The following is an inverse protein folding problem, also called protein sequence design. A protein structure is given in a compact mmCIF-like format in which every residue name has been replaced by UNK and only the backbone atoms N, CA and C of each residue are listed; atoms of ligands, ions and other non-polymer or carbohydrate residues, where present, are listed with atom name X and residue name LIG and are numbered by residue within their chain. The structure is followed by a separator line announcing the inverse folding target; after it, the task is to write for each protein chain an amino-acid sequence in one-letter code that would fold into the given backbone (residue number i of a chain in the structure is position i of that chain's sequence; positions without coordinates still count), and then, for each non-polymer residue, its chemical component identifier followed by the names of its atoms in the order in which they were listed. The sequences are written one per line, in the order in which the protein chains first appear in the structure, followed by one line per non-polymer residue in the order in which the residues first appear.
data_IF_236732376723
#
_entry.id   IF_236732376723
#
_cell.length_a   1.000
_cell.length_b   1.000
_cell.length_c   1.000
_cell.angle_alpha   90.00
_cell.angle_beta   90.00
_cell.angle_gamma   90.00
#
_symmetry.space_group_name_H-M   'P 1'
#
loop_
_entity.id
_entity.type
_entity.pdbx_description
1 polymer ?
#
# COMPACT_ATOMS: atom_id res chain seq x y z
N UNK A 1 -18.50 -31.50 0.27
CA UNK A 1 -18.62 -30.56 1.50
C UNK A 1 -17.11 -30.02 1.08
N UNK A 2 -15.74 -31.42 0.96
CA UNK A 2 -14.55 -31.62 1.56
C UNK A 2 -13.87 -30.31 0.24
N UNK A 3 -14.47 -30.35 -0.88
CA UNK A 3 -14.09 -29.82 -1.86
C UNK A 3 -13.95 -28.26 -1.60
N UNK A 4 -14.60 -27.33 -1.04
CA UNK A 4 -15.10 -25.89 -0.77
C UNK A 4 -13.70 -25.69 0.20
N UNK A 5 -13.69 -26.61 1.17
CA UNK A 5 -12.72 -26.36 2.11
C UNK A 5 -11.56 -26.80 2.02
N UNK A 6 -11.29 -26.53 0.75
CA UNK A 6 -10.24 -27.08 0.14
C UNK A 6 -9.81 -26.08 -0.64
N UNK A 7 -10.91 -25.39 -1.21
CA UNK A 7 -10.38 -24.44 -2.17
C UNK A 7 -10.33 -23.24 -1.24
N UNK A 8 -10.90 -22.62 -0.43
CA UNK A 8 -10.82 -21.61 1.16
C UNK A 8 -9.44 -21.82 1.54
N UNK A 9 -8.61 -22.71 1.56
CA UNK A 9 -7.25 -22.85 2.07
C UNK A 9 -6.57 -22.81 1.28
N UNK A 10 -6.51 -22.77 -0.11
CA UNK A 10 -5.61 -22.86 -1.15
C UNK A 10 -5.45 -20.89 -1.21
N UNK A 11 -6.63 -20.53 -1.10
CA UNK A 11 -6.97 -19.05 -1.73
C UNK A 11 -6.59 -18.34 -0.34
N UNK A 12 -6.44 -18.68 0.85
CA UNK A 12 -5.91 -18.11 2.03
C UNK A 12 -3.98 -18.14 2.46
N UNK A 13 -3.94 -19.62 2.32
CA UNK A 13 -2.52 -19.85 1.61
C UNK A 13 -2.01 -19.06 -0.12
N UNK A 14 -2.36 -18.95 -0.93
CA UNK A 14 -1.94 -18.00 -1.94
C UNK A 14 -2.14 -16.68 -1.77
N UNK A 15 -2.79 -16.34 -0.96
CA UNK A 15 -2.90 -14.91 -0.23
C UNK A 15 -1.99 -14.42 0.99
N UNK A 16 -1.60 -15.37 1.59
CA UNK A 16 -0.52 -15.17 2.69
C UNK A 16 1.10 -15.67 1.75
N UNK A 17 1.25 -16.39 1.21
CA UNK A 17 2.53 -16.57 0.58
C UNK A 17 2.74 -15.20 -0.87
N UNK A 18 1.56 -14.95 -1.31
CA UNK A 18 1.76 -13.62 -2.13
C UNK A 18 2.14 -12.33 -1.37
N UNK A 19 1.44 -12.68 -0.01
CA UNK A 19 1.88 -11.00 1.11
C UNK A 19 3.25 -11.07 1.15
N UNK A 20 3.56 -12.01 1.80
CA UNK A 20 5.19 -12.67 2.23
C UNK A 20 6.05 -12.37 1.29
N UNK A 21 5.81 -12.92 -0.21
CA UNK A 21 6.33 -12.66 -1.36
C UNK A 21 6.71 -10.94 -1.39
N UNK A 22 5.59 -10.45 -1.28
CA UNK A 22 5.49 -8.83 -1.38
C UNK A 22 6.36 -8.31 -0.14
N UNK A 23 6.52 -8.63 0.96
CA UNK A 23 7.21 -8.32 1.94
C UNK A 23 8.63 -8.47 1.86
N UNK A 24 8.57 -10.15 1.32
CA UNK A 24 10.49 -10.58 0.78
C UNK A 24 11.28 -9.63 -0.33
N UNK A 25 9.94 -9.07 -1.42
CA UNK A 25 10.81 -8.74 -2.73
C UNK A 25 10.58 -7.36 -2.01
N UNK A 26 10.01 -6.82 -1.27
CA UNK A 26 9.73 -5.19 -1.24
C UNK A 26 11.43 -5.10 0.24
N UNK A 27 11.87 -5.89 1.08
CA UNK A 27 12.84 -5.71 1.22
C UNK A 27 14.04 -6.56 0.74
N UNK A 28 13.93 -7.17 -0.75
CA UNK A 28 15.14 -7.35 -1.39
C UNK A 28 15.24 -6.28 -2.38
N UNK A 29 13.96 -5.48 -2.79
CA UNK A 29 14.23 -4.32 -3.56
C UNK A 29 14.84 -3.40 -2.86
N UNK A 30 14.38 -2.62 -1.78
CA UNK A 30 14.93 -1.93 -0.65
C UNK A 30 16.86 -2.09 -0.47
N UNK A 31 16.77 -3.42 -0.28
CA UNK A 31 18.36 -3.60 -0.48
C UNK A 31 19.17 -3.35 -1.83
N UNK A 32 18.77 -3.61 -3.06
CA UNK A 32 19.22 -3.37 -4.09
C UNK A 32 19.24 -1.94 -4.49
N UNK A 33 18.31 -0.85 -4.20
CA UNK A 33 17.98 0.47 -4.35
C UNK A 33 19.45 1.06 -3.71
N UNK A 34 20.39 1.86 -5.24
CA UNK A 34 21.03 2.92 -4.84
C UNK A 34 20.61 3.92 -3.34
N UNK A 35 20.97 4.28 -2.07
CA UNK A 35 20.46 5.88 -1.45
C UNK A 35 19.94 6.77 -2.04
N UNK A 36 20.79 7.16 -3.22
CA UNK A 36 20.99 8.62 -4.14
C UNK A 36 19.28 8.28 -5.15
N UNK A 37 19.01 7.61 -4.90
CA UNK A 37 17.57 7.13 -5.82
C UNK A 37 16.43 7.36 -5.24
N UNK A 38 16.26 7.07 -3.75
CA UNK A 38 15.82 7.78 -2.94
C UNK A 38 15.23 9.03 -2.82
N UNK A 39 16.34 9.40 -2.47
CA UNK A 39 16.10 11.30 -2.18
C UNK A 39 15.68 11.93 -3.09
N UNK A 40 16.05 11.55 -4.60
CA UNK A 40 15.13 12.06 -5.91
C UNK A 40 14.09 11.35 -5.86
N UNK A 41 13.60 10.18 -5.50
CA UNK A 41 12.36 9.85 -5.33
C UNK A 41 11.48 10.29 -4.61
N UNK A 42 11.68 10.68 -3.16
CA UNK A 42 11.24 11.96 -2.35
C UNK A 42 11.25 13.35 -2.98
N UNK A 43 12.04 14.16 -3.59
CA UNK A 43 11.65 15.01 -4.27
C UNK A 43 10.47 15.15 -5.18
N UNK A 44 10.38 14.31 -6.49
CA UNK A 44 9.80 14.09 -7.53
C UNK A 44 8.09 13.26 -6.57
N UNK A 45 7.93 12.92 -5.66
CA UNK A 45 6.81 12.69 -5.05
C UNK A 45 6.25 13.84 -4.17
N UNK A 46 7.25 14.61 -3.28
CA UNK A 46 6.92 15.80 -2.84
C UNK A 46 6.45 17.45 -3.82
N UNK A 47 6.95 17.05 -4.90
CA UNK A 47 6.94 17.90 -6.06
C UNK A 47 4.76 17.55 -6.79
N UNK A 48 5.09 16.03 -6.97
CA UNK A 48 3.88 15.67 -7.96
C UNK A 48 2.47 16.21 -6.56
N UNK A 49 3.04 16.00 -5.61
CA UNK A 49 2.01 16.16 -4.39
C UNK A 49 1.45 17.70 -4.15
N UNK A 50 2.54 18.79 -3.79
CA UNK A 50 2.34 20.17 -4.26
C UNK A 50 1.95 20.58 -5.33
N UNK A 51 2.12 20.21 -6.41
CA UNK A 51 1.58 20.87 -8.13
C UNK A 51 0.16 19.87 -8.24
N UNK A 52 0.57 18.82 -8.09
CA UNK A 52 -1.49 18.50 -8.02
C UNK A 52 -2.38 18.45 -6.78
N UNK A 53 -1.98 18.72 -5.92
CA UNK A 53 -3.12 18.85 -4.77
C UNK A 53 -3.22 20.66 -4.14
N UNK A 54 -1.88 21.28 -4.48
CA UNK A 54 -1.75 22.29 -4.22
C UNK A 54 -0.78 22.34 -2.59
N UNK A 55 -0.25 23.60 -2.58
CA UNK A 55 0.94 23.85 -1.72
C UNK A 55 -0.12 23.50 0.22
N UNK A 56 -1.22 24.17 0.16
CA UNK A 56 -1.90 24.04 1.60
C UNK A 56 -2.28 22.63 1.45
N UNK A 57 -2.75 21.96 0.77
CA UNK A 57 -3.43 20.37 1.14
C UNK A 57 -2.00 19.69 1.00
N UNK A 58 -0.88 19.54 0.33
CA UNK A 58 0.30 19.38 0.31
C UNK A 58 0.95 19.36 2.44
N UNK A 59 1.14 20.41 2.13
CA UNK A 59 1.56 20.59 3.77
C UNK A 59 0.63 20.06 4.39
N UNK A 60 -0.34 19.82 4.65
CA UNK A 60 -1.30 19.33 5.42
C UNK A 60 -0.94 17.53 5.33
N UNK A 61 -0.89 16.77 4.21
CA UNK A 61 -0.76 15.51 3.64
C UNK A 61 0.58 15.28 4.53
N UNK A 62 1.67 16.26 4.70
CA UNK A 62 2.70 15.89 5.09
C UNK A 62 2.59 15.75 6.86
N UNK A 63 1.91 16.94 6.95
CA UNK A 63 2.07 17.11 8.64
C UNK A 63 0.90 15.73 9.15
N UNK A 64 0.03 15.48 8.26
CA UNK A 64 -1.08 14.23 8.64
C UNK A 64 -0.11 13.09 8.63
N UNK A 65 0.56 12.67 7.87
CA UNK A 65 1.84 11.45 7.73
C UNK A 65 2.79 12.14 8.84
N UNK A 66 3.70 12.85 8.63
CA UNK A 66 4.67 12.84 10.24
C UNK A 66 4.21 12.71 11.71
N UNK A 67 2.53 13.18 11.63
CA UNK A 67 2.12 12.59 13.22
C UNK A 67 1.41 11.35 13.35
N UNK A 68 1.36 10.76 11.90
CA UNK A 68 1.19 9.14 11.80
C UNK A 68 2.36 8.27 12.22
N UNK A 69 3.38 8.72 11.70
CA UNK A 69 4.93 8.18 11.91
C UNK A 69 5.59 8.48 13.23
N UNK A 70 5.26 9.45 13.59
CA UNK A 70 5.90 10.01 15.04
C UNK A 70 4.84 9.00 16.01
N UNK A 71 3.90 9.13 15.89
CA UNK A 71 2.47 8.25 17.06
C UNK A 71 2.75 6.60 17.17
N UNK A 72 3.22 6.32 15.79
CA UNK A 72 3.22 4.52 15.41
C UNK A 72 4.48 4.26 15.36
N UNK A 73 5.45 4.86 15.49
CA UNK A 73 6.98 4.43 15.59
C UNK A 73 7.98 5.02 16.17
N UNK A 74 8.17 6.50 16.20
CA UNK A 74 8.81 7.05 16.70
C UNK A 74 8.70 6.73 18.43
N UNK A 75 7.10 7.19 19.08
CA UNK A 75 6.91 7.07 20.06
C UNK A 75 6.80 5.91 21.04
N UNK A 76 6.74 4.63 19.99
CA UNK A 76 6.73 3.43 20.23
C UNK A 76 8.30 2.81 20.32
N UNK A 77 8.91 3.68 20.14
CA UNK A 77 11.04 2.90 20.41
C UNK A 77 11.12 2.06 19.46
N UNK A 78 10.20 1.85 18.14
CA UNK A 78 10.55 0.91 17.13
C UNK A 78 11.56 0.80 16.36
N UNK A 79 11.85 2.35 16.06
CA UNK A 79 12.59 2.79 15.44
C UNK A 79 14.17 2.75 16.01
N UNK A 80 14.22 3.11 17.22
CA UNK A 80 15.12 3.41 18.03
C UNK A 80 15.71 1.53 18.48
N UNK A 81 14.54 0.87 18.69
CA UNK A 81 15.33 0.08 19.34
C UNK A 81 15.77 -1.11 18.05
N UNK A 82 15.01 -0.75 16.47
CA UNK A 82 15.72 -1.53 15.44
C UNK A 82 16.99 -1.20 14.85
N UNK A 83 17.20 0.08 15.31
CA UNK A 83 18.78 0.67 15.32
C UNK A 83 19.98 0.21 16.17
N UNK A 84 19.22 0.15 17.73
CA UNK A 84 19.71 -0.20 18.79
C UNK A 84 20.52 -1.99 18.48
N UNK A 85 19.23 -2.55 17.86
CA UNK A 85 19.42 -4.20 18.00
C UNK A 85 20.28 -4.65 16.63
N UNK A 86 20.73 -3.34 15.83
CA UNK A 86 21.18 -3.96 14.14
C UNK A 86 22.68 -3.74 14.07
N UNK A 87 23.02 -2.46 14.85
CA UNK A 87 24.37 -2.03 14.71
C UNK A 87 24.87 -1.78 16.28
N UNK A 88 26.09 -1.90 15.95
CA UNK A 88 26.76 -1.86 17.56
C UNK A 88 26.93 -0.45 18.28
N UNK A 89 26.12 -0.44 19.35
CA UNK A 89 26.42 0.70 19.83
C UNK A 89 27.73 1.24 20.23
N UNK A 90 27.76 2.43 19.96
CA UNK A 90 29.31 3.01 20.26
C UNK A 90 29.84 3.20 21.43
N UNK A 91 28.50 3.80 22.00
CA UNK A 91 28.54 3.79 23.84
C UNK A 91 29.46 2.59 24.45
N UNK A 92 28.97 1.37 23.95
CA UNK A 92 29.06 -0.48 24.50
C UNK A 92 30.60 -0.65 23.67
N UNK A 93 30.97 -0.44 22.97
CA UNK A 93 32.06 -0.64 22.11
C UNK A 93 33.22 0.63 22.54
N UNK A 94 33.24 1.43 23.01
CA UNK A 94 34.16 2.15 23.64
C UNK A 94 34.34 1.60 25.09
N UNK A 95 33.22 0.85 26.23
CA UNK A 95 33.46 0.39 27.38
C UNK A 95 34.11 -1.01 27.12
N UNK A 96 34.03 -1.96 26.16
CA UNK A 96 34.55 -3.10 25.90
C UNK A 96 35.62 -3.19 24.40
N UNK A 97 37.21 -2.79 24.85
CA UNK A 97 37.97 -3.73 24.20
C UNK A 97 38.09 -4.30 22.76
N UNK A 98 37.22 -5.35 23.24
CA UNK A 98 37.41 -6.87 22.62
C UNK A 98 36.04 -6.35 21.70
N UNK A 99 34.96 -5.77 21.81
CA UNK A 99 34.19 -5.31 20.22
C UNK A 99 34.64 -4.44 19.70
N UNK A 100 35.51 -3.57 19.93
CA UNK A 100 35.99 -2.72 19.15
C UNK A 100 36.76 -2.97 17.57
N UNK A 101 37.14 -4.20 17.36
CA UNK A 101 37.20 -5.30 16.47
C UNK A 101 36.12 -5.69 15.57
N UNK A 102 35.01 -5.48 16.28
CA UNK A 102 33.88 -6.02 15.11
C UNK A 102 32.85 -4.72 15.01
N UNK A 103 33.18 -3.54 15.83
CA UNK A 103 32.66 -2.51 15.39
C UNK A 103 33.54 -1.91 14.41
N UNK A 104 34.76 -1.99 14.29
CA UNK A 104 35.74 -1.51 12.68
C UNK A 104 35.28 -2.20 11.45
N UNK A 105 34.11 -3.35 11.60
CA UNK A 105 34.08 -3.77 10.23
C UNK A 105 33.32 -2.73 9.55
N UNK A 106 33.70 -2.84 8.24
CA UNK A 106 33.04 -2.04 7.32
C UNK A 106 31.79 -1.47 6.68
N UNK A 107 30.89 -2.78 7.27
CA UNK A 107 29.65 -3.20 6.80
C UNK A 107 28.51 -2.89 7.58
N UNK A 108 28.90 -1.88 8.66
CA UNK A 108 27.67 -1.40 9.44
C UNK A 108 27.19 0.51 8.77
N UNK A 109 27.78 0.74 8.24
CA UNK A 109 27.94 2.02 7.46
C UNK A 109 26.71 1.32 6.38
N UNK A 110 26.60 0.49 5.34
CA UNK A 110 25.86 0.11 4.73
C UNK A 110 24.78 -0.84 5.55
N UNK A 111 24.97 -1.34 6.74
CA UNK A 111 23.55 -1.77 7.42
C UNK A 111 22.87 -0.63 7.82
N UNK A 112 23.48 0.24 7.94
CA UNK A 112 22.44 1.69 8.89
C UNK A 112 21.96 2.21 7.48
N UNK A 113 22.67 2.38 6.38
CA UNK A 113 22.01 2.52 5.08
C UNK A 113 20.76 1.86 4.79
N UNK A 114 21.16 0.83 4.58
CA UNK A 114 19.60 -0.32 4.22
C UNK A 114 18.43 -0.06 5.83
N UNK A 115 18.64 0.27 6.66
CA UNK A 115 18.07 0.96 7.79
C UNK A 115 17.32 1.92 7.81
N UNK A 116 18.24 2.84 7.46
CA UNK A 116 17.60 4.05 6.91
C UNK A 116 16.49 4.41 5.99
N UNK A 117 16.80 3.41 4.83
CA UNK A 117 15.83 3.05 3.63
C UNK A 117 14.28 2.25 4.03
N UNK A 118 14.41 1.45 4.76
CA UNK A 118 13.28 0.72 4.81
C UNK A 118 12.27 2.36 5.58
N UNK A 119 13.09 2.43 6.76
CA UNK A 119 12.23 3.41 7.35
C UNK A 119 11.52 4.50 6.64
N UNK A 120 12.30 4.85 5.88
CA UNK A 120 12.03 5.55 4.86
C UNK A 120 10.89 5.29 4.03
N UNK A 121 11.21 4.51 3.67
CA UNK A 121 9.64 3.20 2.82
C UNK A 121 8.60 3.11 3.58
N UNK A 122 8.83 2.97 4.71
CA UNK A 122 7.49 2.90 5.75
C UNK A 122 6.84 4.61 6.02
N UNK A 123 7.88 5.45 6.33
CA UNK A 123 7.40 6.85 6.47
C UNK A 123 6.64 7.18 4.81
N UNK A 124 6.63 6.65 3.68
CA UNK A 124 6.62 7.09 2.32
C UNK A 124 5.19 6.34 2.18
N UNK A 125 5.13 4.98 2.65
CA UNK A 125 3.61 4.57 2.55
C UNK A 125 2.51 4.78 3.25
N UNK A 126 3.07 5.31 5.02
CA UNK A 126 2.43 6.05 5.52
C UNK A 126 1.24 7.88 4.90
N UNK A 127 2.45 8.17 3.97
CA UNK A 127 2.39 9.14 3.16
C UNK A 127 1.16 9.20 2.32
N UNK A 128 1.92 8.12 1.58
CA UNK A 128 0.44 7.51 0.49
C UNK A 128 -0.73 7.02 1.00
N UNK A 129 -0.47 6.64 2.40
CA UNK A 129 -2.00 6.04 2.86
C UNK A 129 -3.07 7.50 3.31
N UNK A 130 -1.94 8.43 3.88
CA UNK A 130 -2.52 10.04 3.93
C UNK A 130 -3.16 10.22 2.75
N UNK A 131 -2.53 10.42 1.76
CA UNK A 131 -3.29 10.83 0.31
C UNK A 131 -4.45 10.09 0.24
N UNK A 132 -4.15 8.96 0.00
CA UNK A 132 -5.55 7.91 -0.26
C UNK A 132 -6.56 8.48 0.62
N UNK A 133 -6.59 8.39 1.82
CA UNK A 133 -7.44 8.91 3.15
C UNK A 133 -7.66 10.13 2.39
N UNK A 134 -7.37 11.51 1.93
CA UNK A 134 -7.30 12.69 1.60
C UNK A 134 -8.34 12.76 0.65
N UNK A 135 -8.75 11.81 -0.16
CA UNK A 135 -9.71 11.10 -1.58
C UNK A 135 -10.53 10.73 -0.72
N UNK A 136 -11.09 10.18 0.02
CA UNK A 136 -12.11 9.58 1.39
C UNK A 136 -13.39 9.94 0.72
N UNK A 137 -14.28 11.21 0.92
CA UNK A 137 -15.31 11.61 0.18
C UNK A 137 -15.47 11.24 -1.16
N UNK A 138 -14.50 11.59 -1.67
CA UNK A 138 -14.80 10.84 -3.32
C UNK A 138 -15.01 9.74 -3.63
N UNK A 139 -13.95 8.90 -3.13
CA UNK A 139 -14.03 7.65 -3.01
C UNK A 139 -15.32 7.12 -2.69
N UNK A 140 -15.88 7.69 -1.29
CA UNK A 140 -17.16 7.23 -0.83
C UNK A 140 -18.15 8.17 -1.72
N UNK A 141 -18.82 8.48 -2.62
CA UNK A 141 -19.44 9.17 -3.48
C UNK A 141 -19.20 8.57 -4.86
N UNK A 142 -18.52 8.10 -5.53
CA UNK A 142 -17.95 7.01 -6.68
C UNK A 142 -18.63 5.70 -5.57
N UNK A 143 -18.30 4.87 -5.00
CA UNK A 143 -18.94 3.85 -4.92
C UNK A 143 -20.00 4.39 -4.41
N UNK A 144 -20.98 4.72 -3.72
CA UNK A 144 -22.43 4.94 -3.17
C UNK A 144 -23.12 5.22 -5.09
N UNK A 145 -22.56 6.09 -5.52
CA UNK A 145 -23.23 5.94 -7.25
C UNK A 145 -23.46 4.92 -7.63
N UNK A 146 -22.41 4.06 -7.54
CA UNK A 146 -21.69 3.12 -8.47
C UNK A 146 -22.85 1.60 -7.96
N UNK A 147 -22.97 1.84 -6.21
CA UNK A 147 -24.05 0.94 -6.25
C UNK A 147 -25.44 0.86 -6.10
N UNK A 148 -25.53 2.24 -6.49
CA UNK A 148 -27.08 2.58 -6.95
C UNK A 148 -27.26 2.36 -8.39
N UNK A 149 -26.35 2.36 -9.25
CA UNK A 149 -26.67 2.56 -10.32
C UNK A 149 -26.68 0.72 -10.69
N UNK A 150 -25.56 -0.22 -9.99
CA UNK A 150 -25.96 -1.13 -10.59
C UNK A 150 -26.84 -1.71 -10.03
N UNK A 151 -27.63 -1.64 -8.98
CA UNK A 151 -28.48 -2.24 -8.34
C UNK A 151 -29.83 -1.51 -9.21
N UNK A 152 -30.13 -0.55 -9.41
CA UNK A 152 -30.98 0.06 -10.64
C UNK A 152 -30.99 -0.90 -11.90
N UNK A 153 -29.66 -0.92 -12.20
CA UNK A 153 -29.77 -2.04 -13.59
C UNK A 153 -29.90 -3.02 -13.39
N UNK A 154 -29.49 -3.88 -12.00
CA UNK A 154 -29.87 -5.37 -11.63
C UNK A 154 -32.00 -5.35 -11.87
N UNK A 155 -32.07 -4.31 -10.92
CA UNK A 155 -33.61 -4.53 -11.37
C UNK A 155 -34.41 -4.40 -12.51
N UNK A 156 -34.05 -3.56 -13.48
CA UNK A 156 -34.16 -3.35 -14.93
C UNK A 156 -34.46 -5.07 -15.61
N UNK A 157 -33.02 -5.42 -15.54
CA UNK A 157 -32.60 -6.51 -16.20
C UNK A 157 -33.93 -7.85 -15.65
N UNK A 158 -33.54 -8.11 -14.13
CA UNK A 158 -34.63 -9.02 -13.41
C UNK A 158 -35.99 -8.65 -14.23
N UNK A 159 -36.74 -7.33 -14.28
CA UNK A 159 -37.87 -7.23 -15.24
C UNK A 159 -38.02 -7.48 -15.99
N UNK A 160 -37.11 -7.44 -17.42
CA UNK A 160 -36.92 -7.87 -18.80
C UNK A 160 -36.16 -9.40 -18.72
N UNK A 161 -36.25 -10.23 -17.72
CA UNK A 161 -35.93 -11.52 -17.72
C UNK A 161 -34.52 -12.19 -18.73
N UNK A 162 -33.74 -10.62 -18.85
CA UNK A 162 -32.32 -10.80 -18.71
C UNK A 162 -31.26 -12.04 -17.99
N UNK A 163 -30.23 -12.32 -18.83
CA UNK A 163 -29.71 -13.93 -18.43
C UNK A 163 -28.33 -13.09 -17.83
N UNK A 164 -28.17 -12.96 -17.08
CA UNK A 164 -27.06 -12.35 -16.20
C UNK A 164 -25.28 -13.23 -16.57
N UNK A 165 -24.43 -12.68 -17.35
CA UNK A 165 -22.96 -13.08 -17.86
C UNK A 165 -22.69 -13.15 -16.80
N UNK A 166 -22.23 -14.61 -17.08
CA UNK A 166 -20.91 -15.28 -16.10
C UNK A 166 -19.73 -14.69 -16.36
N UNK A 167 -19.02 -14.44 -17.43
CA UNK A 167 -18.36 -14.07 -17.85
C UNK A 167 -17.84 -12.50 -17.40
N UNK A 168 -18.52 -11.17 -17.71
CA UNK A 168 -18.80 -10.20 -16.80
C UNK A 168 -18.93 -10.03 -15.22
N UNK A 169 -19.56 -11.14 -14.86
CA UNK A 169 -19.24 -11.22 -13.22
C UNK A 169 -17.75 -11.70 -13.02
N UNK A 170 -17.01 -12.65 -13.70
CA UNK A 170 -15.89 -13.11 -12.81
C UNK A 170 -14.89 -11.92 -13.35
N UNK A 171 -15.00 -11.30 -14.78
CA UNK A 171 -13.93 -10.23 -14.96
C UNK A 171 -14.00 -8.97 -14.21
N UNK A 172 -14.98 -8.76 -13.79
CA UNK A 172 -15.39 -7.85 -12.68
C UNK A 172 -14.33 -8.21 -11.43
N UNK A 173 -14.92 -9.13 -10.77
CA UNK A 173 -14.27 -9.37 -9.44
C UNK A 173 -12.57 -9.76 -9.63
N UNK A 174 -12.25 -10.34 -10.85
CA UNK A 174 -10.69 -9.97 -11.49
C UNK A 174 -10.09 -8.36 -11.64
N UNK A 175 -11.05 -7.58 -11.92
CA UNK A 175 -10.83 -6.32 -11.79
C UNK A 175 -10.54 -5.68 -10.45
N UNK A 176 -11.34 -5.82 -9.70
CA UNK A 176 -11.41 -5.27 -8.41
C UNK A 176 -10.38 -6.10 -7.79
N UNK A 177 -9.96 -6.74 -8.14
CA UNK A 177 -8.86 -7.89 -6.90
C UNK A 177 -7.70 -7.30 -7.34
N UNK A 178 -7.22 -7.12 -8.94
CA UNK A 178 -6.25 -6.72 -9.60
C UNK A 178 -6.03 -5.06 -9.10
N UNK A 179 -6.97 -4.38 -8.79
CA UNK A 179 -6.99 -3.03 -8.53
C UNK A 179 -6.71 -2.87 -6.61
N UNK A 180 -7.12 -4.11 -6.28
CA UNK A 180 -6.85 -4.03 -4.55
C UNK A 180 -5.24 -4.23 -4.52
N UNK A 181 -4.66 -5.20 -5.68
CA UNK A 181 -3.26 -5.24 -5.37
C UNK A 181 -2.29 -3.88 -6.14
N UNK A 182 -2.98 -3.10 -6.57
CA UNK A 182 -2.45 -2.08 -7.77
C UNK A 182 -2.06 -1.09 -6.48
N UNK A 183 -3.04 -0.76 -5.78
CA UNK A 183 -3.34 -0.03 -4.54
C UNK A 183 -2.46 -0.66 -3.43
N UNK A 184 -2.25 -1.72 -2.97
CA UNK A 184 -1.31 -2.21 -2.11
C UNK A 184 -0.05 -2.34 -2.65
N UNK A 185 0.50 -2.79 -3.81
CA UNK A 185 1.66 -2.86 -4.32
C UNK A 185 2.05 -1.04 -4.87
N UNK A 186 1.06 -0.31 -4.90
CA UNK A 186 1.23 0.61 -5.08
C UNK A 186 2.13 1.62 -3.33
N UNK A 187 0.94 1.46 -2.73
CA UNK A 187 1.81 1.93 -1.33
C UNK A 187 3.31 1.58 -0.85
N UNK A 188 3.44 0.14 -1.32
CA UNK A 188 5.12 -0.02 -0.91
C UNK A 188 5.78 0.16 -2.13
N UNK A 189 5.76 0.58 -3.52
CA UNK A 189 6.51 0.15 -4.75
C UNK A 189 7.69 1.94 -4.57
N UNK A 190 8.95 1.33 -4.20
CA UNK A 190 9.59 2.74 -4.21
C UNK A 190 10.01 3.56 -5.41
N UNK A 191 8.43 3.25 -6.31
CA UNK A 191 8.13 4.49 -7.53
C UNK A 191 7.68 5.51 -7.11
N UNK A 192 7.65 6.72 -7.54
CA UNK A 192 6.73 7.50 -7.29
C UNK A 192 5.61 7.59 -8.15
N UNK A 193 4.70 8.23 -7.10
CA UNK A 193 2.98 7.28 -7.60
C UNK A 193 2.43 8.84 -7.56
N UNK A 194 1.83 9.13 -8.74
CA UNK A 194 0.91 10.53 -8.88
C UNK A 194 0.05 10.29 -8.02
N UNK A 195 -0.45 11.69 -6.96
CA UNK A 195 -1.89 11.34 -6.00
C UNK A 195 -2.97 11.36 -7.12
N UNK A 196 -3.31 11.83 -8.75
CA UNK A 196 -4.03 11.87 -9.21
C UNK A 196 -4.32 10.04 -9.51
N UNK A 197 -4.06 9.27 -9.28
CA UNK A 197 -3.69 8.11 -9.85
C UNK A 197 -5.17 7.44 -8.51
N UNK A 198 -4.88 8.17 -7.45
CA UNK A 198 -6.02 7.74 -6.77
C UNK A 198 -7.89 7.90 -7.15
N UNK A 199 -7.86 9.02 -7.66
CA UNK A 199 -9.17 9.29 -8.57
C UNK A 199 -9.59 8.20 -9.55
N UNK A 200 -8.64 8.36 -10.28
CA UNK A 200 -8.60 7.58 -11.40
C UNK A 200 -9.19 5.92 -11.10
N UNK A 201 -8.07 5.23 -9.81
CA UNK A 201 -8.21 3.84 -9.57
C UNK A 201 -9.91 3.65 -8.59
N UNK A 202 -10.49 5.19 -7.65
CA UNK A 202 -11.49 5.13 -7.22
C UNK A 202 -12.68 5.05 -8.20
N UNK A 203 -12.42 5.17 -9.55
CA UNK A 203 -13.69 5.51 -10.82
C UNK A 203 -13.48 4.11 -11.07
N UNK A 204 -12.24 3.90 -11.80
CA UNK A 204 -12.28 2.19 -11.90
C UNK A 204 -12.70 0.74 -11.30
N UNK A 205 -12.62 1.41 -10.12
CA UNK A 205 -13.32 0.06 -8.89
C UNK A 205 -14.66 0.36 -8.99
N UNK A 206 -14.92 2.19 -8.99
CA UNK A 206 -16.57 2.00 -8.59
C UNK A 206 -17.24 1.23 -9.94
N UNK A 207 -17.22 1.34 -11.06
CA UNK A 207 -17.51 1.02 -12.60
C UNK A 207 -17.52 -0.70 -12.33
N UNK A 208 -16.47 -1.31 -11.95
CA UNK A 208 -16.01 -2.52 -11.87
C UNK A 208 -17.42 -3.45 -10.62
N UNK A 209 -17.82 -2.45 -9.37
CA UNK A 209 -18.67 -2.49 -8.65
C UNK A 209 -19.75 -3.02 -9.22
N UNK A 210 -20.12 -1.36 -9.99
CA UNK A 210 -21.71 -1.46 -10.56
C UNK A 210 -21.71 -2.22 -11.70
N UNK A 211 -20.74 -3.22 -12.65
CA UNK A 211 -20.53 -4.28 -12.94
C UNK A 211 -21.07 -5.39 -12.11
N UNK A 212 -20.04 -5.48 -11.26
CA UNK A 212 -20.21 -6.81 -10.27
C UNK A 212 -21.80 -6.88 -9.65
N UNK A 213 -22.14 -6.08 -9.44
CA UNK A 213 -23.53 -6.10 -8.96
C UNK A 213 -24.93 -5.72 -9.75
N UNK A 214 -24.61 -5.51 -11.03
CA UNK A 214 -25.37 -5.81 -11.90
C UNK A 214 -25.79 -7.24 -12.51
N UNK A 215 -24.26 -8.23 -12.58
CA UNK A 215 -24.48 -9.26 -13.00
C UNK A 215 -24.46 -10.19 -11.79
N UNK A 216 -24.73 -9.93 -10.54
CA UNK A 216 -25.17 -11.03 -9.54
C UNK A 216 -26.32 -11.93 -9.58
N UNK A 217 -26.77 -13.15 -9.88
CA UNK A 217 -27.69 -13.80 -9.99
C UNK A 217 -28.16 -13.53 -8.53
N UNK A 218 -30.00 -13.83 -8.89
CA UNK A 218 -30.36 -14.14 -7.59
C UNK A 218 -30.52 -15.38 -7.15
N UNK A 219 -29.79 -15.27 -5.98
CA UNK A 219 -29.91 -16.74 -5.59
C UNK A 219 -31.15 -16.84 -4.83
N UNK A 220 -31.72 -18.12 -5.30
CA UNK A 220 -32.88 -18.87 -4.98
C UNK A 220 -33.39 -19.34 -3.50
#
# INVERSE_FOLDING_TARGET
MATDAQTKTSWLWATTVAVMLLIMEFVLLSALIPADWSTRMRDQEVHWVSSQLGDETATAVFAAAQRGYGTVFLRSGLVDASYALLLPDAAVVNETPELDKLAAVPIWPWVKTRLDLIWFAIYLAIQRLVVLFAWWPFIGFAILSAVADGLIRRRIRLAGFDYPSPLAHRLAVRILIGLAFLVGFGLLLPLPVPPLAVPVLALMSAGALSVLLTQTQKRI
#
